data_IF_526420011565
#
_entry.id   IF_526420011565
#
_cell.length_a   1.000
_cell.length_b   1.000
_cell.length_c   1.000
_cell.angle_alpha   90.00
_cell.angle_beta   90.00
_cell.angle_gamma   90.00
#
_symmetry.space_group_name_H-M   'P 1'
#
loop_
_entity.id
_entity.type
_entity.pdbx_description
1 polymer ?
#
# COMPACT_ATOMS: atom_id res chain seq x y z
N UNK A 1 21.03 -4.30 27.22
CA UNK A 1 20.85 -5.24 25.82
C UNK A 1 18.95 -5.35 25.74
N UNK A 2 18.52 -4.20 25.05
CA UNK A 2 17.15 -4.15 24.85
C UNK A 2 16.78 -5.04 23.64
N UNK A 3 16.56 -5.82 23.81
CA UNK A 3 15.69 -6.93 23.00
C UNK A 3 14.80 -6.04 22.38
N UNK A 4 15.06 -5.82 20.85
CA UNK A 4 13.88 -5.00 20.05
C UNK A 4 12.66 -5.65 20.44
N UNK A 5 11.61 -4.80 20.76
CA UNK A 5 10.09 -5.18 20.72
C UNK A 5 9.64 -5.62 20.09
N UNK A 6 8.93 -6.52 19.59
CA UNK A 6 9.00 -7.29 17.73
C UNK A 6 7.76 -6.54 17.52
N UNK A 7 6.82 -5.74 18.25
CA UNK A 7 5.90 -5.00 17.04
C UNK A 7 6.49 -3.60 16.93
N UNK A 8 8.26 -3.66 17.26
CA UNK A 8 8.17 -1.84 16.84
C UNK A 8 9.61 -2.36 15.03
N UNK A 9 9.58 -3.60 14.77
CA UNK A 9 9.90 -4.13 13.48
C UNK A 9 8.96 -5.03 12.76
N UNK A 10 7.66 -5.05 13.14
CA UNK A 10 6.62 -5.87 12.29
C UNK A 10 5.89 -4.71 11.11
N UNK A 11 6.72 -3.89 11.26
CA UNK A 11 6.34 -2.89 9.57
C UNK A 11 7.72 -2.82 8.77
N UNK A 12 8.73 -3.41 9.41
CA UNK A 12 10.04 -3.63 9.06
C UNK A 12 10.16 -5.21 8.08
N UNK A 13 9.55 -6.22 8.70
CA UNK A 13 9.36 -7.54 8.23
C UNK A 13 8.10 -7.58 7.22
N UNK A 14 7.52 -6.88 7.16
CA UNK A 14 6.05 -6.97 6.54
C UNK A 14 6.54 -6.74 4.84
N UNK A 15 8.03 -6.75 4.38
CA UNK A 15 8.49 -6.90 2.84
C UNK A 15 7.97 -8.11 2.15
N UNK A 16 6.50 -8.20 1.61
CA UNK A 16 6.76 -9.49 0.56
C UNK A 16 7.62 -9.02 -0.75
N UNK A 17 8.92 -10.05 -1.66
CA UNK A 17 9.95 -10.05 -1.85
C UNK A 17 9.05 -9.22 -3.31
N UNK A 18 7.94 -9.23 -3.79
CA UNK A 18 7.53 -9.20 -5.11
C UNK A 18 6.80 -7.62 -5.52
N UNK A 19 6.43 -7.35 -4.58
CA UNK A 19 6.04 -5.76 -4.34
C UNK A 19 6.39 -4.45 -4.15
N UNK A 20 8.11 -4.59 -3.98
CA UNK A 20 8.76 -3.82 -3.38
C UNK A 20 9.02 -2.71 -4.12
N UNK A 21 8.50 -2.82 -5.38
CA UNK A 21 8.96 -1.29 -6.56
C UNK A 21 8.35 -0.01 -5.83
N UNK A 22 7.06 0.15 -5.45
CA UNK A 22 6.27 0.96 -4.55
C UNK A 22 7.13 1.89 -3.13
N UNK A 23 7.39 0.91 -2.14
CA UNK A 23 8.07 1.31 -0.99
C UNK A 23 9.80 1.16 -1.61
N UNK A 24 10.23 0.36 -2.64
CA UNK A 24 11.51 1.51 -2.29
C UNK A 24 11.52 2.71 -2.95
N UNK A 25 10.67 2.64 -4.26
CA UNK A 25 10.66 4.49 -5.12
C UNK A 25 10.56 5.51 -3.65
N UNK A 26 9.50 5.29 -2.84
CA UNK A 26 9.00 5.73 -2.03
C UNK A 26 10.37 6.24 -1.00
N UNK A 27 11.15 5.46 -0.51
CA UNK A 27 12.33 5.39 0.07
C UNK A 27 13.51 5.65 -0.57
N UNK A 28 13.61 5.44 -1.61
CA UNK A 28 14.57 6.29 -2.59
C UNK A 28 14.56 7.25 -2.81
N UNK A 29 13.71 8.56 -2.28
CA UNK A 29 13.28 10.10 -2.16
C UNK A 29 14.26 10.39 -0.98
N UNK A 30 14.02 9.70 0.05
CA UNK A 30 14.60 9.86 1.35
C UNK A 30 15.82 9.59 1.49
N UNK A 31 16.22 8.37 0.80
CA UNK A 31 17.39 8.06 1.34
C UNK A 31 18.25 8.91 0.27
N UNK A 32 18.45 9.18 -1.04
CA UNK A 32 19.00 10.22 -1.26
C UNK A 32 18.94 11.42 -0.66
N UNK A 33 18.22 12.10 -0.01
CA UNK A 33 18.81 13.27 0.82
C UNK A 33 19.30 12.80 1.85
N UNK A 34 19.36 11.55 2.26
CA UNK A 34 20.10 11.43 3.65
C UNK A 34 21.32 10.80 3.52
N UNK A 35 21.47 10.50 2.52
CA UNK A 35 23.05 9.23 1.72
C UNK A 35 24.25 10.20 2.27
N UNK A 36 24.41 11.25 2.49
CA UNK A 36 25.42 11.75 2.94
C UNK A 36 25.21 13.15 3.90
N UNK A 37 24.71 12.34 5.43
CA UNK A 37 24.13 13.09 6.27
C UNK A 37 25.12 13.95 6.84
N UNK A 38 26.63 13.99 6.62
CA UNK A 38 27.41 15.32 7.29
C UNK A 38 27.22 16.59 5.75
N UNK A 39 26.85 16.60 5.03
CA UNK A 39 26.49 17.52 4.34
C UNK A 39 25.38 17.88 3.70
N UNK A 40 23.85 17.73 4.51
CA UNK A 40 22.73 17.98 4.84
C UNK A 40 22.66 19.58 5.06
N UNK A 41 22.43 20.18 4.08
CA UNK A 41 21.50 21.61 3.81
C UNK A 41 20.22 22.04 5.01
N UNK A 42 20.13 23.26 5.41
CA UNK A 42 19.09 23.81 6.08
C UNK A 42 17.21 23.28 4.98
N UNK A 43 17.66 23.37 4.07
CA UNK A 43 16.81 23.12 2.59
C UNK A 43 16.12 21.68 3.16
N UNK A 44 17.51 21.02 2.41
CA UNK A 44 17.13 19.22 2.98
C UNK A 44 16.03 18.86 3.97
N UNK A 45 16.40 19.32 5.53
CA UNK A 45 15.85 19.06 6.70
C UNK A 45 14.15 19.70 6.50
N UNK A 46 14.15 20.34 5.94
CA UNK A 46 12.79 21.56 5.52
C UNK A 46 12.12 19.73 4.63
N UNK A 47 12.81 19.66 3.32
CA UNK A 47 12.19 19.00 2.26
C UNK A 47 11.77 17.61 3.16
N UNK A 48 12.66 17.32 4.13
CA UNK A 48 12.44 15.69 4.65
C UNK A 48 10.98 16.06 5.88
N UNK A 49 11.12 17.04 6.30
CA UNK A 49 9.54 17.25 7.60
C UNK A 49 8.12 17.45 6.29
N UNK A 50 8.23 18.22 5.34
CA UNK A 50 6.98 18.28 4.16
C UNK A 50 6.72 16.81 3.52
N UNK A 51 7.95 16.01 3.17
CA UNK A 51 7.47 14.82 2.80
C UNK A 51 7.10 13.76 3.70
N UNK A 52 7.39 13.68 4.90
CA UNK A 52 6.58 12.80 6.33
C UNK A 52 5.33 13.55 6.59
N UNK A 53 5.19 14.81 6.34
CA UNK A 53 3.57 15.39 6.30
C UNK A 53 2.69 14.73 5.49
N UNK A 54 3.07 15.13 4.10
CA UNK A 54 2.47 14.85 3.06
C UNK A 54 2.13 12.97 3.08
N UNK A 55 3.30 12.22 3.34
CA UNK A 55 3.22 10.70 3.50
C UNK A 55 2.01 10.41 4.31
N UNK A 56 1.62 11.19 5.59
CA UNK A 56 1.06 11.26 6.85
C UNK A 56 -0.80 11.82 6.21
N UNK A 57 -0.35 12.51 5.32
CA UNK A 57 -2.14 12.86 4.86
C UNK A 57 -2.42 11.91 3.33
N UNK A 58 -1.77 11.21 2.63
CA UNK A 58 -1.57 10.78 1.68
C UNK A 58 -2.12 9.20 2.19
N UNK A 59 -1.49 8.64 3.38
CA UNK A 59 -2.17 7.22 4.21
C UNK A 59 -3.49 7.93 4.59
N UNK A 60 -3.79 8.78 5.13
CA UNK A 60 -5.14 9.26 5.78
C UNK A 60 -6.28 9.00 4.86
N UNK A 61 -5.98 9.41 3.58
CA UNK A 61 -7.10 9.58 2.46
C UNK A 61 -6.63 8.08 1.60
N UNK A 62 -5.80 7.49 1.84
CA UNK A 62 -5.80 5.84 1.63
C UNK A 62 -6.27 5.24 2.55
N UNK A 63 -6.34 4.90 3.97
CA UNK A 63 -7.36 4.64 4.77
C UNK A 63 -8.95 4.89 4.75
N UNK A 64 -9.52 5.65 4.36
CA UNK A 64 -10.69 5.87 3.95
C UNK A 64 -11.54 5.00 2.64
N UNK A 65 -10.92 4.12 1.92
CA UNK A 65 -11.10 2.82 1.63
C UNK A 65 -11.99 1.91 2.33
N UNK A 66 -13.05 1.50 1.93
CA UNK A 66 -13.28 0.39 2.44
C UNK A 66 -12.09 -1.02 2.04
N UNK A 67 -11.30 -0.89 0.83
CA UNK A 67 -10.51 -1.72 0.35
C UNK A 67 -9.24 -1.28 0.92
N UNK A 68 -8.88 -0.65 1.52
CA UNK A 68 -7.86 -0.29 1.96
C UNK A 68 -6.59 -1.08 2.91
N UNK A 69 -7.11 -2.19 3.02
CA UNK A 69 -6.35 -3.09 3.94
C UNK A 69 -7.27 -4.31 3.86
N UNK A 70 -7.22 -5.11 3.79
CA UNK A 70 -7.92 -6.82 3.50
C UNK A 70 -8.10 -7.60 4.77
N UNK A 71 -6.87 -7.66 5.58
CA UNK A 71 -6.83 -8.51 6.95
C UNK A 71 -6.46 -7.95 8.23
N UNK A 72 -6.52 -8.42 9.07
CA UNK A 72 -6.40 -7.76 10.33
C UNK A 72 -4.57 -7.70 10.81
N UNK A 73 -3.90 -8.27 9.98
CA UNK A 73 -2.57 -8.23 10.08
C UNK A 73 -1.77 -7.24 8.94
N UNK A 74 -2.57 -6.76 8.28
CA UNK A 74 -2.06 -5.79 7.63
C UNK A 74 -2.46 -4.66 8.78
N UNK A 75 -3.36 -4.58 9.08
CA UNK A 75 -3.34 -3.42 10.23
C UNK A 75 -3.03 -2.98 11.26
N UNK A 76 -2.24 -4.40 11.75
CA UNK A 76 -0.88 -4.55 12.58
C UNK A 76 0.22 -3.88 12.05
N UNK A 77 0.51 -3.78 11.26
CA UNK A 77 1.70 -3.65 10.37
C UNK A 77 1.07 -1.84 10.29
N UNK A 78 0.29 -1.36 9.57
CA UNK A 78 0.10 -0.33 9.38
C UNK A 78 0.09 0.50 10.97
N UNK A 79 -0.74 0.06 11.90
CA UNK A 79 -0.54 0.46 12.85
C UNK A 79 1.06 0.22 13.70
N UNK A 80 1.53 -0.59 13.48
CA UNK A 80 3.19 -0.59 13.78
C UNK A 80 4.51 0.33 13.66
N UNK A 81 4.07 0.87 11.97
CA UNK A 81 4.61 1.95 10.87
C UNK A 81 3.92 2.89 11.44
N UNK A 82 3.10 3.53 11.97
CA UNK A 82 2.65 4.60 12.87
C UNK A 82 3.00 5.09 13.75
N UNK A 83 3.13 3.97 14.95
CA UNK A 83 3.62 4.43 16.25
C UNK A 83 4.94 4.54 15.84
N UNK A 84 5.80 3.83 15.29
CA UNK A 84 7.29 3.68 14.70
C UNK A 84 7.38 5.56 14.37
N UNK A 85 6.67 5.85 13.41
CA UNK A 85 6.53 7.23 13.06
C UNK A 85 6.19 8.20 14.36
N UNK A 86 4.99 8.22 15.21
CA UNK A 86 5.30 9.13 16.70
C UNK A 86 6.24 8.64 17.21
N UNK A 87 7.44 7.98 17.60
CA UNK A 87 8.56 7.51 18.16
C UNK A 87 9.69 8.09 17.74
N UNK A 88 9.45 8.46 16.05
CA UNK A 88 10.82 8.98 15.74
C UNK A 88 10.38 10.65 15.82
N UNK A 89 8.95 11.17 15.62
CA UNK A 89 8.34 12.28 15.91
C UNK A 89 9.08 12.78 17.71
N UNK A 90 8.75 12.00 18.24
CA UNK A 90 9.36 12.74 19.93
C UNK A 90 10.97 13.07 19.66
N UNK A 91 11.71 12.02 18.96
CA UNK A 91 13.18 12.51 18.60
C UNK A 91 13.76 13.35 17.91
N UNK A 92 12.79 13.94 16.87
CA UNK A 92 12.74 15.11 15.79
C UNK A 92 12.19 16.18 16.80
N UNK A 93 11.33 16.30 17.43
CA UNK A 93 11.07 17.54 18.82
C UNK A 93 12.28 17.89 19.69
N UNK A 94 12.82 16.55 20.02
CA UNK A 94 14.22 16.51 20.84
C UNK A 94 15.28 17.20 20.30
N UNK A 95 15.35 17.03 18.66
CA UNK A 95 16.42 17.50 17.87
C UNK A 95 16.20 18.77 17.09
N UNK A 96 14.92 19.33 17.43
CA UNK A 96 14.64 20.76 16.72
C UNK A 96 14.81 21.70 18.29
N UNK A 97 14.30 21.12 19.57
CA UNK A 97 14.56 21.91 20.88
C UNK A 97 16.28 22.17 20.57
N UNK A 98 17.06 21.29 20.32
CA UNK A 98 18.50 21.67 20.68
C UNK A 98 18.84 22.39 19.40
N UNK A 99 18.71 22.08 18.41
CA UNK A 99 19.15 23.19 17.41
C UNK A 99 18.52 24.65 17.73
N UNK A 100 17.37 24.53 18.66
CA UNK A 100 16.92 26.01 18.64
C UNK A 100 17.40 26.91 20.13
N UNK A 101 17.79 26.20 20.65
CA UNK A 101 18.89 26.29 21.97
C UNK A 101 20.47 26.57 21.17
N UNK A 102 20.82 25.86 20.27
CA UNK A 102 22.21 26.13 19.85
C UNK A 102 21.74 27.52 19.01
N UNK A 103 21.46 27.89 18.43
CA UNK A 103 20.51 28.84 17.50
C UNK A 103 21.03 30.38 18.48
N UNK A 104 20.07 30.18 19.75
CA UNK A 104 20.05 31.20 20.66
C UNK A 104 21.22 31.46 20.96
N UNK A 105 21.76 30.27 21.80
CA UNK A 105 23.33 30.47 22.35
C UNK A 105 23.91 31.49 21.04
N UNK A 106 24.25 30.77 20.15
CA UNK A 106 24.80 31.66 18.81
C UNK A 106 24.19 32.88 18.98
N UNK A 107 23.15 33.49 19.78
CA UNK A 107 22.38 34.74 19.39
C UNK A 107 22.26 35.04 18.09
N UNK A 108 21.88 34.06 17.13
CA UNK A 108 21.00 34.15 15.52
C UNK A 108 19.67 34.57 15.81
N UNK A 109 18.80 34.13 17.34
CA UNK A 109 17.38 34.36 17.72
C UNK A 109 17.14 34.64 19.33
N UNK A 110 16.34 34.99 19.18
CA UNK A 110 15.80 35.23 20.68
C UNK A 110 14.44 34.48 21.12
N UNK A 111 15.03 32.95 21.40
CA UNK A 111 13.51 32.38 21.39
C UNK A 111 12.95 32.66 22.72
N UNK A 112 11.65 32.40 22.64
CA UNK A 112 11.33 32.74 23.80
C UNK A 112 11.01 30.95 24.98
N UNK A 113 10.76 31.18 25.80
CA UNK A 113 10.64 29.64 26.83
C UNK A 113 9.36 29.11 26.53
N UNK A 114 8.59 30.01 26.21
CA UNK A 114 7.35 29.25 25.82
C UNK A 114 7.07 28.17 24.52
N UNK A 115 7.50 28.56 23.12
CA UNK A 115 8.25 27.76 22.14
C UNK A 115 8.89 25.79 22.50
N UNK A 116 9.69 26.60 23.16
CA UNK A 116 10.59 25.18 24.07
C UNK A 116 9.43 24.41 25.16
N UNK A 117 9.07 24.78 25.89
CA UNK A 117 7.82 24.61 26.41
C UNK A 117 7.26 23.63 26.02
N UNK A 118 6.14 24.27 25.02
CA UNK A 118 5.73 23.88 23.95
C UNK A 118 6.31 22.31 22.88
N UNK A 119 6.97 22.76 22.57
CA UNK A 119 7.60 21.53 21.70
C UNK A 119 7.43 20.58 22.89
N UNK A 120 8.69 20.51 24.26
CA UNK A 120 8.74 19.62 25.62
C UNK A 120 7.04 18.78 25.57
N UNK A 121 6.17 19.75 25.35
CA UNK A 121 4.79 19.24 26.00
C UNK A 121 4.29 18.27 25.04
N UNK A 122 4.77 18.67 23.33
CA UNK A 122 4.10 17.93 22.32
C UNK A 122 5.13 16.35 22.64
N UNK A 123 6.38 16.50 22.75
CA UNK A 123 7.31 15.29 22.64
C UNK A 123 7.05 14.38 24.19
N UNK A 124 6.17 14.97 25.17
CA UNK A 124 6.12 14.08 26.00
C UNK A 124 4.63 13.21 25.84
N UNK A 125 3.42 14.10 25.36
CA UNK A 125 2.16 13.50 24.59
C UNK A 125 2.55 12.29 23.80
N UNK A 126 3.16 12.56 22.81
CA UNK A 126 3.67 11.66 21.88
C UNK A 126 4.06 10.22 22.39
N UNK A 127 5.38 10.42 23.50
CA UNK A 127 5.63 9.17 24.34
C UNK A 127 5.02 8.78 25.00
N UNK A 128 4.06 9.47 25.92
CA UNK A 128 3.16 8.74 26.13
C UNK A 128 2.09 7.98 25.47
N UNK A 129 1.74 8.23 23.92
CA UNK A 129 0.98 7.68 23.15
C UNK A 129 1.17 6.57 22.60
N UNK A 130 2.92 6.69 22.70
CA UNK A 130 3.91 5.26 21.96
C UNK A 130 3.45 4.14 23.13
N UNK A 131 3.20 4.28 24.48
CA UNK A 131 2.33 3.29 25.49
C UNK A 131 1.86 2.93 25.36
N UNK A 132 1.33 2.89 24.49
CA UNK A 132 -0.19 1.86 24.15
C UNK A 132 0.45 1.08 22.72
N UNK A 133 1.14 1.22 21.79
CA UNK A 133 1.52 0.56 21.06
C UNK A 133 1.85 -0.83 20.92
N UNK A 134 2.71 -1.64 21.78
CA UNK A 134 2.74 -2.86 21.86
C UNK A 134 1.25 -3.38 22.21
N UNK A 135 0.07 -2.99 23.01
CA UNK A 135 -1.07 -3.75 23.10
C UNK A 135 -1.72 -3.60 22.22
N UNK A 136 -1.96 -2.71 21.04
CA UNK A 136 -3.01 -2.24 20.06
C UNK A 136 -2.29 -3.13 18.60
N UNK A 137 -0.85 -3.20 18.72
CA UNK A 137 -0.06 -4.15 17.36
C UNK A 137 -0.55 -5.64 18.01
N UNK A 138 -0.08 -5.67 18.77
CA UNK A 138 -0.12 -7.05 19.36
C UNK A 138 -1.94 -8.21 19.32
N UNK A 139 -2.72 -7.15 19.61
CA UNK A 139 -3.91 -7.24 19.71
C UNK A 139 -4.58 -7.66 18.09
N UNK A 140 -4.41 -6.62 17.13
CA UNK A 140 -4.58 -6.82 15.89
C UNK A 140 -3.70 -7.96 15.25
N UNK A 141 -2.34 -8.30 15.33
CA UNK A 141 -1.93 -9.61 14.75
C UNK A 141 -2.23 -10.98 15.08
N UNK A 142 -2.83 -10.92 15.97
CA UNK A 142 -3.40 -11.74 17.04
C UNK A 142 -4.84 -12.12 16.34
N UNK A 143 -5.42 -11.03 16.01
CA UNK A 143 -7.35 -11.53 15.60
C UNK A 143 -6.97 -12.37 14.57
N UNK A 144 -7.93 -13.47 14.63
CA UNK A 144 -8.08 -14.55 13.76
C UNK A 144 -8.51 -13.31 11.66
N UNK A 145 -7.69 -14.54 11.04
CA UNK A 145 -8.19 -13.59 9.97
C UNK A 145 -9.02 -14.61 9.02
N UNK A 146 -10.24 -14.07 9.50
CA UNK A 146 -11.22 -15.01 8.83
C UNK A 146 -11.59 -15.19 6.99
N UNK A 147 -10.73 -13.92 6.18
CA UNK A 147 -10.90 -13.88 5.03
C UNK A 147 -9.60 -14.51 4.65
N UNK A 148 -9.51 -15.91 3.62
CA UNK A 148 -8.57 -16.21 3.12
C UNK A 148 -8.29 -15.61 1.98
N UNK A 149 -7.31 -15.02 2.07
CA UNK A 149 -6.69 -14.04 0.88
C UNK A 149 -6.20 -15.43 -0.28
N UNK A 150 -6.46 -14.79 -1.56
CA UNK A 150 -5.70 -15.73 -2.59
C UNK A 150 -4.28 -15.78 -2.58
N UNK A 151 -3.84 -17.00 -3.03
CA UNK A 151 -2.57 -16.89 -3.06
C UNK A 151 -1.70 -16.59 -4.30
N UNK A 152 -2.23 -16.16 -5.69
CA UNK A 152 -1.74 -15.83 -7.20
C UNK A 152 -3.40 -15.54 -7.53
N UNK A 153 -1.94 -14.85 -8.67
CA UNK A 153 -3.59 -14.41 -9.73
C UNK A 153 -4.21 -15.24 -10.18
N UNK A 154 -4.49 -16.50 -10.15
CA UNK A 154 -5.30 -17.53 -10.93
C UNK A 154 -6.53 -17.83 -9.96
N UNK A 155 -6.04 -18.03 -8.65
CA UNK A 155 -6.69 -17.95 -7.38
C UNK A 155 -7.43 -16.60 -7.43
N UNK A 156 -7.35 -15.83 -7.30
CA UNK A 156 -8.08 -14.37 -7.72
C UNK A 156 -9.14 -14.30 -8.34
N UNK A 157 -8.86 -14.56 -9.88
CA UNK A 157 -9.82 -15.18 -10.63
C UNK A 157 -10.77 -15.76 -10.56
N UNK A 158 -10.57 -17.01 -10.06
CA UNK A 158 -11.44 -17.88 -9.74
C UNK A 158 -12.41 -17.54 -8.90
N UNK A 159 -11.88 -16.53 -7.85
CA UNK A 159 -12.74 -16.19 -6.66
C UNK A 159 -14.04 -15.29 -7.26
N UNK A 160 -13.37 -14.29 -8.14
CA UNK A 160 -13.82 -13.32 -9.09
C UNK A 160 -15.29 -13.62 -9.44
N UNK A 161 -14.74 -15.53 -10.59
CA UNK A 161 -15.64 -15.66 -11.17
C UNK A 161 -16.82 -16.14 -10.55
N UNK A 162 -16.71 -17.24 -9.11
CA UNK A 162 -17.81 -17.25 -8.52
C UNK A 162 -18.64 -16.15 -7.99
N UNK A 163 -17.82 -14.96 -7.45
CA UNK A 163 -19.07 -13.91 -7.08
C UNK A 163 -19.63 -13.45 -8.23
N UNK A 164 -19.19 -13.08 -9.84
CA UNK A 164 -20.08 -12.69 -10.64
C UNK A 164 -21.30 -13.94 -10.86
N UNK A 165 -20.67 -15.25 -10.60
CA UNK A 165 -21.84 -16.08 -10.86
C UNK A 165 -21.84 -16.78 -11.72
N UNK A 166 -22.94 -17.67 -12.44
CA UNK A 166 -22.79 -19.22 -13.10
C UNK A 166 -22.42 -18.49 -14.58
N UNK A 167 -23.19 -17.18 -14.90
CA UNK A 167 -22.36 -16.33 -16.19
C UNK A 167 -21.39 -16.22 -16.62
N UNK A 168 -20.42 -16.22 -15.65
CA UNK A 168 -19.15 -15.93 -16.08
C UNK A 168 -18.59 -17.19 -16.12
N UNK A 169 -17.51 -17.15 -17.18
CA UNK A 169 -16.32 -18.04 -17.85
C UNK A 169 -15.53 -18.06 -17.95
N UNK A 170 -14.91 -18.67 -17.32
CA UNK A 170 -13.08 -18.74 -16.70
C UNK A 170 -12.93 -19.50 -18.13
N UNK A 171 -12.00 -18.71 -18.91
CA UNK A 171 -11.01 -19.70 -19.78
C UNK A 171 -9.85 -19.81 -19.17
N UNK A 172 -9.32 -21.35 -19.25
CA UNK A 172 -8.13 -21.37 -18.78
C UNK A 172 -7.29 -21.34 -20.03
N UNK A 173 -5.80 -20.58 -19.88
CA UNK A 173 -5.13 -20.70 -20.87
C UNK A 173 -3.66 -21.57 -20.50
N UNK A 174 -3.73 -22.40 -19.93
CA UNK A 174 -2.87 -23.52 -19.81
C UNK A 174 -3.21 -24.64 -18.84
N UNK A 175 -2.84 -26.06 -19.12
CA UNK A 175 -3.26 -27.02 -18.56
C UNK A 175 -2.98 -27.06 -16.87
N UNK A 176 -3.61 -28.51 -16.47
CA UNK A 176 -3.75 -28.54 -14.77
C UNK A 176 -2.02 -28.49 -14.31
N UNK A 177 -1.67 -27.42 -13.51
CA UNK A 177 -0.25 -27.74 -12.75
C UNK A 177 0.60 -27.10 -13.66
N UNK A 178 0.40 -26.53 -14.86
CA UNK A 178 0.89 -25.35 -15.69
C UNK A 178 1.25 -24.36 -15.68
N UNK A 179 0.58 -23.72 -14.65
CA UNK A 179 0.83 -22.20 -14.26
C UNK A 179 1.45 -22.16 -13.08
N UNK A 180 2.98 -21.95 -13.02
CA UNK A 180 3.67 -21.10 -12.18
C UNK A 180 3.52 -19.82 -12.04
N UNK A 181 3.25 -18.89 -10.93
CA UNK A 181 3.55 -17.71 -10.90
C UNK A 181 5.11 -17.53 -11.09
N UNK A 182 5.61 -16.51 -11.79
CA UNK A 182 6.64 -16.08 -12.03
C UNK A 182 7.54 -14.83 -11.68
N UNK A 183 8.30 -14.59 -11.33
CA UNK A 183 8.19 -13.43 -10.59
C UNK A 183 8.26 -12.01 -11.41
N UNK A 184 8.07 -11.90 -12.70
CA UNK A 184 7.69 -11.03 -13.56
C UNK A 184 6.68 -10.41 -13.77
N UNK A 185 5.66 -11.28 -12.42
CA UNK A 185 4.16 -10.43 -12.37
C UNK A 185 3.55 -10.60 -13.48
N UNK A 186 3.89 -11.49 -15.13
CA UNK A 186 2.49 -11.86 -15.71
C UNK A 186 1.53 -12.38 -14.76
N UNK A 187 0.19 -12.31 -15.45
CA UNK A 187 -0.82 -12.98 -14.74
C UNK A 187 -0.54 -14.20 -14.99
N UNK A 188 -1.73 -15.14 -15.09
CA UNK A 188 -1.96 -16.84 -15.32
C UNK A 188 -2.03 -16.70 -16.32
N UNK A 189 -2.56 -15.86 -17.47
CA UNK A 189 -3.17 -15.94 -18.64
C UNK A 189 -4.68 -16.15 -19.05
N UNK A 190 -5.08 -16.28 -17.38
CA UNK A 190 -6.25 -16.97 -17.90
C UNK A 190 -7.20 -15.58 -17.30
N UNK A 191 -9.07 -15.86 -17.83
CA UNK A 191 -9.50 -14.59 -18.17
C UNK A 191 -10.77 -15.04 -17.84
N UNK A 192 -12.01 -13.70 -17.29
CA UNK A 192 -13.11 -14.79 -17.02
C UNK A 192 -13.73 -13.50 -18.20
N UNK A 193 -15.06 -14.43 -18.88
CA UNK A 193 -16.12 -13.99 -19.94
C UNK A 193 -17.20 -13.72 -19.14
N UNK A 194 -18.25 -12.79 -19.57
CA UNK A 194 -19.17 -12.78 -19.12
C UNK A 194 -20.19 -12.04 -19.80
N UNK A 195 -21.47 -11.85 -19.87
CA UNK A 195 -22.69 -10.70 -20.20
C UNK A 195 -23.09 -9.61 -19.58
N UNK A 196 -23.15 -8.37 -19.55
CA UNK A 196 -23.75 -7.40 -18.78
C UNK A 196 -24.60 -6.95 -20.42
N UNK A 197 -26.07 -6.30 -19.81
CA UNK A 197 -26.64 -5.57 -20.67
C UNK A 197 -26.63 -6.44 -22.07
N UNK A 198 -26.36 -7.42 -22.41
CA UNK A 198 -25.96 -8.14 -23.80
C UNK A 198 -24.84 -7.42 -24.38
N UNK A 199 -23.46 -6.99 -23.74
CA UNK A 199 -22.47 -6.80 -24.36
C UNK A 199 -21.32 -7.98 -23.40
N UNK A 200 -20.46 -8.54 -24.25
CA UNK A 200 -19.89 -9.64 -23.97
C UNK A 200 -18.61 -8.54 -23.03
N UNK A 201 -18.34 -9.13 -22.05
CA UNK A 201 -16.93 -8.26 -21.45
C UNK A 201 -15.74 -9.47 -21.22
N UNK A 202 -14.79 -9.28 -21.22
CA UNK A 202 -13.81 -9.87 -20.26
C UNK A 202 -12.72 -9.07 -19.05
N UNK A 203 -12.56 -9.91 -18.56
CA UNK A 203 -11.34 -9.78 -16.98
C UNK A 203 -10.40 -10.35 -17.24
N UNK A 204 -9.61 -9.50 -17.51
CA UNK A 204 -8.36 -10.60 -17.02
C UNK A 204 -7.28 -9.38 -15.88
N UNK A 205 -6.00 -10.04 -15.96
CA UNK A 205 -4.59 -9.51 -15.35
C UNK A 205 -3.99 -9.54 -16.25
N UNK A 206 -3.55 -8.46 -16.83
CA UNK A 206 -2.46 -7.98 -18.16
C UNK A 206 -0.73 -8.43 -17.15
N UNK A 207 0.38 -7.25 -17.47
CA UNK A 207 1.43 -7.36 -16.48
C UNK A 207 1.45 -7.26 -15.49
N UNK A 208 0.75 -5.92 -14.87
CA UNK A 208 0.30 -5.41 -13.63
C UNK A 208 -0.83 -5.13 -12.68
N UNK A 209 -1.86 -5.53 -13.79
CA UNK A 209 -2.76 -4.66 -13.66
C UNK A 209 -3.99 -5.50 -13.53
N UNK A 210 -4.97 -5.48 -12.91
CA UNK A 210 -6.52 -5.84 -13.32
C UNK A 210 -7.21 -5.36 -14.07
N UNK A 211 -7.60 -5.99 -15.42
CA UNK A 211 -8.11 -4.70 -16.68
C UNK A 211 -9.63 -5.53 -17.24
N UNK A 212 -10.66 -5.12 -17.13
CA UNK A 212 -11.90 -4.72 -17.95
C UNK A 212 -12.16 -4.16 -19.08
N UNK A 213 -12.32 -5.26 -19.97
CA UNK A 213 -12.55 -5.00 -21.75
C UNK A 213 -13.72 -5.48 -22.45
N UNK A 214 -14.52 -4.38 -23.65
CA UNK A 214 -15.22 -5.39 -24.25
C UNK A 214 -14.91 -5.89 -25.40
N UNK A 215 -15.77 -7.02 -25.50
CA UNK A 215 -14.95 -8.06 -26.37
C UNK A 215 -15.33 -7.90 -27.42
N UNK A 216 -16.03 -7.11 -27.95
CA UNK A 216 -16.02 -6.31 -29.57
C UNK A 216 -15.27 -5.49 -29.68
N UNK A 217 -14.31 -4.77 -28.68
CA UNK A 217 -13.27 -3.93 -28.79
C UNK A 217 -12.08 -4.60 -29.50
N UNK A 218 -11.67 -5.47 -28.86
CA UNK A 218 -10.31 -6.55 -29.20
C UNK A 218 -10.45 -7.14 -30.87
N UNK A 219 -9.22 -7.07 -31.57
CA UNK A 219 -8.31 -7.14 -32.71
C UNK A 219 -7.52 -8.50 -32.07
N UNK A 220 -8.47 -9.62 -32.71
CA UNK A 220 -8.38 -10.98 -33.04
C UNK A 220 -6.91 -11.22 -33.99
N UNK A 221 -5.64 -11.42 -33.34
CA UNK A 221 -4.30 -12.23 -33.47
C UNK A 221 -4.28 -12.84 -34.64
N UNK A 222 -3.19 -13.38 -35.45
CA UNK A 222 -2.87 -14.38 -36.11
C UNK A 222 -2.38 -15.76 -35.45
N UNK A 223 -2.17 -15.23 -34.06
CA UNK A 223 -2.05 -16.54 -33.25
C UNK A 223 -2.97 -17.01 -32.41
N UNK A 224 -4.61 -16.89 -32.44
CA UNK A 224 -5.66 -17.27 -32.38
C UNK A 224 -5.76 -16.10 -30.26
N UNK A 225 -4.68 -15.24 -29.95
CA UNK A 225 -4.79 -14.11 -29.46
C UNK A 225 -5.79 -13.26 -29.75
N UNK A 226 -6.50 -12.52 -28.38
CA UNK A 226 -6.91 -11.22 -28.95
C UNK A 226 -6.06 -10.07 -28.25
N UNK A 227 -5.77 -9.00 -29.15
CA UNK A 227 -5.03 -7.82 -28.75
C UNK A 227 -6.30 -6.29 -28.40
N UNK A 228 -6.54 -6.37 -27.17
CA UNK A 228 -7.34 -4.95 -26.84
C UNK A 228 -6.86 -3.10 -26.85
N UNK A 229 -6.94 -2.54 -28.05
CA UNK A 229 -6.28 -1.53 -27.60
C UNK A 229 -6.78 -0.26 -26.69
N UNK A 230 -7.77 -0.45 -25.79
CA UNK A 230 -8.55 0.20 -24.54
C UNK A 230 -8.04 -0.87 -23.63
N UNK A 231 -7.54 -0.42 -22.32
CA UNK A 231 -7.50 -1.22 -21.26
C UNK A 231 -8.55 -0.37 -20.04
N UNK A 232 -9.69 -0.91 -19.82
CA UNK A 232 -9.92 -0.31 -18.57
C UNK A 232 -9.57 -0.99 -17.13
N UNK A 233 -8.29 -0.30 -16.26
CA UNK A 233 -7.92 -1.01 -15.54
C UNK A 233 -8.22 -0.15 -14.46
N UNK A 234 -8.70 -1.35 -13.48
CA UNK A 234 -9.25 -1.25 -11.86
C UNK A 234 -8.93 -0.52 -11.35
N UNK A 235 -7.75 -0.33 -11.28
CA UNK A 235 -6.66 -0.19 -10.41
C UNK A 235 -5.85 -0.60 -9.40
N UNK A 236 -5.90 -1.64 -8.69
CA UNK A 236 -5.72 -2.64 -8.25
C UNK A 236 -4.30 -3.24 -8.90
N UNK A 237 -3.41 -3.56 -8.71
CA UNK A 237 -2.33 -3.75 -9.17
C UNK A 237 -1.96 -5.52 -8.63
N UNK A 238 -1.86 -5.61 -7.60
CA UNK A 238 -1.70 -6.61 -6.65
C UNK A 238 -2.29 -8.29 -7.15
N UNK A 239 -1.84 -9.43 -7.51
CA UNK A 239 -2.47 -10.20 -8.08
C UNK A 239 -2.98 -10.96 -6.87
N UNK A 240 -2.88 -10.97 -5.72
CA UNK A 240 -3.44 -11.13 -4.70
C UNK A 240 -4.64 -10.59 -3.99
N UNK A 241 -5.07 -9.49 -4.94
CA UNK A 241 -6.57 -8.59 -4.28
C UNK A 241 -7.47 -9.40 -4.04
N UNK A 242 -8.18 -8.82 -2.99
CA UNK A 242 -9.48 -9.36 -2.62
C UNK A 242 -10.42 -9.73 -3.75
N UNK A 243 -11.12 -10.61 -4.20
CA UNK A 243 -11.91 -10.90 -5.06
C UNK A 243 -13.22 -9.85 -5.29
N UNK A 244 -14.05 -9.94 -3.79
CA UNK A 244 -14.84 -8.93 -3.68
C UNK A 244 -14.46 -7.56 -4.03
N UNK A 245 -13.48 -7.00 -4.14
CA UNK A 245 -12.94 -5.47 -4.40
C UNK A 245 -13.02 -5.77 -5.71
N UNK A 246 -12.26 -6.41 -6.54
CA UNK A 246 -12.14 -6.99 -8.03
C UNK A 246 -13.88 -6.51 -8.27
N UNK A 247 -14.53 -7.33 -8.22
CA UNK A 247 -16.19 -7.52 -8.15
C UNK A 247 -16.84 -5.86 -8.08
N UNK A 248 -16.49 -5.23 -7.13
CA UNK A 248 -16.89 -4.32 -6.15
C UNK A 248 -16.49 -2.86 -7.78
N UNK A 249 -15.59 -3.14 -8.23
CA UNK A 249 -14.65 -2.33 -9.46
C UNK A 249 -15.16 -2.45 -10.42
N UNK A 250 -15.40 -3.73 -11.12
CA UNK A 250 -15.97 -4.26 -11.88
C UNK A 250 -17.75 -3.66 -12.56
N UNK A 251 -18.35 -3.81 -10.81
CA UNK A 251 -19.55 -3.26 -11.04
C UNK A 251 -19.90 -1.96 -11.03
N UNK A 252 -18.56 -0.84 -10.84
CA UNK A 252 -18.66 0.01 -10.80
C UNK A 252 -18.69 0.76 -12.23
N UNK A 253 -17.40 0.01 -12.61
CA UNK A 253 -16.75 0.66 -14.66
C UNK A 253 -18.32 0.00 -14.77
N UNK A 254 -18.97 -0.67 -15.01
CA UNK A 254 -19.70 -0.99 -15.86
C UNK A 254 -21.31 -0.65 -15.89
N UNK A 255 -21.18 0.23 -14.63
CA UNK A 255 -21.97 1.65 -14.26
C UNK A 255 -21.84 2.37 -14.99
N UNK A 256 -20.88 3.07 -15.23
CA UNK A 256 -20.12 4.20 -15.79
C UNK A 256 -20.12 4.32 -17.57
N UNK A 257 -20.40 2.89 -18.08
CA UNK A 257 -20.35 2.35 -19.75
C UNK A 257 -21.44 2.11 -19.87
N UNK A 258 -22.33 2.23 -19.31
CA UNK A 258 -24.03 2.58 -19.26
C UNK A 258 -24.71 3.68 -20.26
#
# INVERSE_FOLDING_TARGET
MTGTEPWRTLWEDYEEPENRHAVAEACDGIRGITEDADSLEPADTVALAIAGAEAAEGLRDALESDWALYTPQQAAVVASALFAQLNAATAIFESLQRLLQNAEDRRETAFTTEAADHLTHAAAAVAFTCGVAPGVVNALNACPDLTRLPSDAHETLAGVAALLGPAAKVTENHGPGEYSEDDRGFGCGCEIRFEHRGQAWNFQRGNSSWDLVREQDGEALEDGSTFYQGWNGLGPTDSTAHPQHLVTLIRAKLDETS
#
